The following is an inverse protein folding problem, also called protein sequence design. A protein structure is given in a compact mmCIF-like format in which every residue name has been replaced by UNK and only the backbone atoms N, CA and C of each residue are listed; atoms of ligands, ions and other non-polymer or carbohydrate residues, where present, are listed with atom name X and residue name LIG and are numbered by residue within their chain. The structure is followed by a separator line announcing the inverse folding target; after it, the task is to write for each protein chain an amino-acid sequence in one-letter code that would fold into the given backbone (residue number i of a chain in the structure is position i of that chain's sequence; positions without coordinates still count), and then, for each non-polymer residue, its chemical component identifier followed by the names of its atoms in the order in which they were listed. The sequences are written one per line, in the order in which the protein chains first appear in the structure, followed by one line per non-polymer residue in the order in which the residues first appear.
data_IF_204426984209
#
_entry.id   IF_204426984209
#
_cell.length_a   1.000
_cell.length_b   1.000
_cell.length_c   1.000
_cell.angle_alpha   90.00
_cell.angle_beta   90.00
_cell.angle_gamma   90.00
#
_symmetry.space_group_name_H-M   'P 1'
#
loop_
_entity.id
_entity.type
_entity.pdbx_description
1 polymer ?
#
# COMPACT_ATOMS: atom_id res chain seq x y z
N UNK A 1 18.39 -7.33 7.56
CA UNK A 1 16.85 -7.23 6.44
C UNK A 1 16.02 -7.15 7.97
N UNK A 2 14.72 -6.31 8.04
CA UNK A 2 13.43 -6.40 8.51
C UNK A 2 12.89 -8.06 8.05
N UNK A 3 12.52 -8.93 9.32
CA UNK A 3 11.87 -9.96 9.13
C UNK A 3 10.33 -9.49 9.89
N UNK A 4 9.89 -9.53 8.74
CA UNK A 4 8.38 -9.64 8.77
C UNK A 4 7.53 -10.33 9.42
N UNK A 5 7.03 -10.49 10.07
CA UNK A 5 6.14 -11.36 11.00
C UNK A 5 4.95 -12.39 10.10
N UNK A 6 4.54 -13.27 9.83
CA UNK A 6 3.46 -13.85 8.76
C UNK A 6 2.18 -13.29 8.66
N UNK A 7 2.04 -12.78 10.06
CA UNK A 7 0.99 -12.06 10.57
C UNK A 7 0.65 -10.58 9.70
N UNK A 8 1.73 -9.94 10.04
CA UNK A 8 1.86 -8.73 9.64
C UNK A 8 2.16 -8.85 7.78
N UNK A 9 2.71 -9.93 7.49
CA UNK A 9 2.39 -9.77 6.21
C UNK A 9 1.16 -9.67 5.36
N UNK A 10 0.55 -10.66 6.04
CA UNK A 10 -0.94 -11.29 5.39
C UNK A 10 -1.82 -9.76 5.47
N UNK A 11 -1.47 -8.64 6.86
CA UNK A 11 -2.26 -7.42 6.89
C UNK A 11 -1.63 -6.61 5.94
N UNK A 12 -0.23 -6.68 5.60
CA UNK A 12 0.12 -5.87 4.53
C UNK A 12 -0.89 -6.16 2.95
N UNK A 13 -0.88 -7.19 2.44
CA UNK A 13 -1.65 -7.90 1.33
C UNK A 13 -2.81 -7.49 1.54
N UNK A 14 -3.14 -7.54 2.72
CA UNK A 14 -4.79 -7.24 2.69
C UNK A 14 -4.99 -6.00 2.57
N UNK A 15 -4.38 -5.26 3.15
CA UNK A 15 -4.08 -3.51 2.81
C UNK A 15 -3.85 -3.36 1.46
N UNK A 16 -3.43 -3.83 0.89
CA UNK A 16 -2.93 -3.80 -0.93
C UNK A 16 -3.99 -3.97 -1.19
N UNK A 17 -4.82 -4.68 -1.20
CA UNK A 17 -5.94 -5.62 -2.45
C UNK A 17 -7.44 -4.57 -1.89
N UNK A 18 -7.33 -4.27 -0.48
CA UNK A 18 -8.56 -2.81 -0.47
C UNK A 18 -7.88 -1.30 -0.84
N UNK A 19 -6.61 -1.05 -0.65
CA UNK A 19 -5.91 0.07 -1.57
C UNK A 19 -6.61 -0.11 -2.84
N UNK A 20 -6.18 -1.26 -3.39
CA UNK A 20 -6.22 -1.35 -4.96
C UNK A 20 -7.83 -1.15 -5.86
N UNK A 21 -8.39 -1.14 -4.63
CA UNK A 21 -10.08 -1.21 -4.85
C UNK A 21 -10.44 0.12 -4.81
N UNK A 22 -9.45 1.14 -4.43
CA UNK A 22 -10.13 2.37 -4.50
C UNK A 22 -9.28 3.01 -5.50
N UNK A 23 -8.72 2.49 -6.05
CA UNK A 23 -7.64 3.14 -6.96
C UNK A 23 -8.53 3.09 -8.37
N UNK A 24 -8.69 4.45 -9.20
CA UNK A 24 -9.58 4.14 -10.26
C UNK A 24 -9.26 3.15 -11.21
N UNK A 25 -10.43 2.45 -11.77
CA UNK A 25 -9.68 1.04 -13.12
C UNK A 25 -8.86 1.32 -13.83
N UNK A 26 -8.68 2.88 -14.47
CA UNK A 26 -8.06 3.04 -15.56
C UNK A 26 -6.55 3.33 -14.47
N UNK A 27 -6.10 3.99 -13.84
CA UNK A 27 -5.12 3.73 -13.41
C UNK A 27 -4.58 2.27 -12.17
N UNK A 28 -5.35 1.31 -11.96
CA UNK A 28 -5.03 0.19 -11.65
C UNK A 28 -4.05 -0.84 -12.02
N UNK A 29 -2.76 -0.48 -12.32
CA UNK A 29 -1.94 -1.27 -13.17
C UNK A 29 -1.30 -1.42 -12.37
N UNK A 30 -0.06 -2.55 -12.89
CA UNK A 30 0.85 -2.82 -12.16
C UNK A 30 1.84 -2.21 -11.64
N UNK A 31 2.17 -1.07 -12.04
CA UNK A 31 3.12 0.09 -11.56
C UNK A 31 2.41 0.96 -10.55
N UNK A 32 1.12 0.99 -10.60
CA UNK A 32 0.43 1.70 -9.55
C UNK A 32 0.43 0.68 -8.15
N UNK A 33 -0.07 -0.63 -8.69
CA UNK A 33 0.15 -1.87 -7.33
C UNK A 33 1.32 -1.49 -6.44
N UNK A 34 2.74 -1.90 -7.80
CA UNK A 34 3.67 -2.27 -6.98
C UNK A 34 4.25 -0.85 -5.97
N UNK A 35 3.58 0.69 -6.76
CA UNK A 35 4.21 1.45 -5.84
C UNK A 35 3.42 1.50 -4.42
N UNK A 36 2.24 1.20 -4.72
CA UNK A 36 1.69 0.99 -3.04
C UNK A 36 2.10 -0.04 -2.50
N UNK A 37 2.42 -1.02 -2.80
CA UNK A 37 3.21 -1.88 -1.83
C UNK A 37 4.19 -1.65 -1.65
N UNK A 38 5.04 -1.19 -2.27
CA UNK A 38 6.38 -0.35 -1.56
C UNK A 38 5.97 0.60 -0.69
N UNK A 39 4.73 1.48 -1.15
CA UNK A 39 4.65 2.52 0.35
C UNK A 39 4.25 1.45 1.66
N UNK A 40 3.60 0.84 1.46
CA UNK A 40 3.03 -0.55 2.90
C UNK A 40 4.20 -1.04 3.58
N UNK A 41 5.00 -1.42 2.25
CA UNK A 41 6.87 -2.08 2.80
C UNK A 41 7.19 -0.80 3.69
N UNK A 42 7.53 0.35 3.26
CA UNK A 42 8.00 1.04 4.21
C UNK A 42 7.72 1.53 5.67
N UNK A 43 6.44 1.89 5.57
CA UNK A 43 5.30 2.05 6.63
C UNK A 43 5.30 0.85 7.42
N UNK A 44 5.14 0.09 7.01
CA UNK A 44 5.66 -1.27 8.37
C UNK A 44 6.85 -1.09 8.95
N UNK A 45 8.19 -1.31 8.37
CA UNK A 45 9.53 -1.26 8.15
C UNK A 45 9.53 -0.04 9.12
N UNK A 46 8.67 1.07 9.34
CA UNK A 46 8.86 1.86 10.31
C UNK A 46 8.41 2.00 11.35
N UNK A 47 7.28 0.50 11.95
CA UNK A 47 6.51 0.14 12.94
C UNK A 47 5.27 0.65 13.13
N UNK A 48 5.02 0.82 11.54
CA UNK A 48 3.17 0.83 11.49
C UNK A 48 2.94 -0.57 11.00
N UNK A 49 2.24 -0.99 11.88
CA UNK A 49 1.87 -2.74 11.90
C UNK A 49 0.36 -3.03 11.59
N UNK A 50 -0.65 -2.10 11.89
CA UNK A 50 -1.76 -2.08 12.04
C UNK A 50 -2.52 -1.83 10.87
N UNK A 51 -3.66 -2.51 10.68
CA UNK A 51 -3.92 -2.04 8.97
C UNK A 51 -4.31 -1.11 9.03
N UNK A 52 -5.02 -0.37 10.05
CA UNK A 52 -5.46 1.02 10.02
C UNK A 52 -4.48 1.97 9.08
N UNK A 53 -3.03 1.85 9.76
CA UNK A 53 -2.15 2.59 9.73
C UNK A 53 -1.64 2.63 8.53
N UNK A 54 -1.57 1.43 8.19
CA UNK A 54 -0.82 0.79 6.46
C UNK A 54 -1.81 1.42 4.95
N UNK A 55 -2.98 1.42 5.69
CA UNK A 55 -4.44 1.90 4.76
C UNK A 55 -3.95 3.19 4.52
N UNK A 56 -4.16 3.87 5.62
CA UNK A 56 -3.75 5.27 5.96
C UNK A 56 -2.80 6.03 5.05
N UNK A 57 -1.37 5.07 5.16
CA UNK A 57 -0.42 5.42 4.39
C UNK A 57 -0.39 5.22 2.86
N UNK A 58 -1.10 3.99 2.71
CA UNK A 58 -1.11 4.36 0.92
C UNK A 58 -2.35 4.78 0.32
N UNK A 59 -3.59 4.92 1.10
CA UNK A 59 -4.44 6.43 0.66
C UNK A 59 -3.82 7.30 0.25
N UNK A 60 -2.86 7.81 1.49
CA UNK A 60 -2.15 9.32 0.82
C UNK A 60 -1.47 8.84 -0.03
N UNK A 61 -0.26 7.83 -0.97
CA UNK A 61 -0.08 7.39 -2.13
C UNK A 61 -0.92 7.80 -3.18
N UNK A 62 -2.01 7.55 -2.89
CA UNK A 62 -3.25 7.57 -4.12
C UNK A 62 -2.81 8.68 -4.88
N UNK A 63 -3.32 9.38 -4.10
CA UNK A 63 -3.22 11.44 -4.58
C UNK A 63 -2.24 11.67 -5.00
N UNK A 64 -0.93 11.04 -4.92
CA UNK A 64 0.51 11.26 -5.74
C UNK A 64 0.39 10.23 -6.78
N UNK A 65 -0.02 9.07 -7.11
CA UNK A 65 -0.62 8.45 -8.15
C UNK A 65 -1.21 8.89 -9.27
N UNK A 66 -2.51 9.55 -8.87
CA UNK A 66 -3.44 9.96 -9.90
C UNK A 66 -2.57 11.55 -10.27
N UNK A 67 -1.63 12.50 -9.31
CA UNK A 67 -1.01 13.38 -9.66
C UNK A 67 -0.11 13.28 -10.84
N UNK A 68 0.68 11.75 -10.36
CA UNK A 68 1.73 11.31 -11.62
C UNK A 68 1.75 11.11 -13.10
N UNK A 69 0.32 10.73 -12.83
CA UNK A 69 -0.30 9.68 -14.15
C UNK A 69 -1.58 10.43 -14.79
N UNK A 70 -1.72 11.57 -14.26
CA UNK A 70 -2.94 12.54 -15.14
C UNK A 70 -2.77 12.78 -16.09
#
# INVERSE_FOLDING_TARGET
MPNFDPELVQVMRHALDEIMKKVPLEYATQATKAHLAECILKAAAQGQTSYDALMAAAADQIQTVLTLFS
#
